data_IF_192958029559
#
_entry.id   IF_192958029559
#
_cell.length_a   1.000
_cell.length_b   1.000
_cell.length_c   1.000
_cell.angle_alpha   90.00
_cell.angle_beta   90.00
_cell.angle_gamma   90.00
#
_symmetry.space_group_name_H-M   'P 1'
#
loop_
_entity.id
_entity.type
_entity.pdbx_description
1 polymer ?
#
# COMPACT_ATOMS: atom_id res chain seq x y z
N UNK A 1 -18.17 -57.01 0.60
CA UNK A 1 -17.47 -55.40 0.71
C UNK A 1 -18.13 -55.36 2.40
N UNK A 2 -17.21 -55.09 3.32
CA UNK A 2 -17.56 -54.63 4.61
C UNK A 2 -17.48 -53.03 4.99
N UNK A 3 -18.74 -52.51 5.27
CA UNK A 3 -18.55 -51.38 5.24
C UNK A 3 -17.60 -50.60 6.90
N UNK A 4 -16.89 -49.88 5.62
CA UNK A 4 -15.36 -49.49 7.00
C UNK A 4 -16.17 -48.39 7.94
N UNK A 5 -16.24 -48.43 9.46
CA UNK A 5 -16.76 -47.33 10.08
C UNK A 5 -16.42 -46.31 9.93
N UNK A 6 -16.57 -45.23 9.48
CA UNK A 6 -16.49 -43.62 9.46
C UNK A 6 -16.20 -42.50 10.22
N UNK A 7 -16.65 -43.03 11.36
CA UNK A 7 -16.52 -41.93 12.33
C UNK A 7 -15.86 -43.13 13.76
N UNK A 8 -15.23 -42.27 14.74
CA UNK A 8 -14.25 -42.51 15.86
C UNK A 8 -15.06 -42.77 16.92
N UNK A 9 -15.21 -44.02 17.55
CA UNK A 9 -15.82 -44.10 18.75
C UNK A 9 -15.04 -43.82 20.07
N UNK A 10 -15.36 -43.04 21.16
CA UNK A 10 -14.96 -42.87 22.14
C UNK A 10 -14.34 -43.86 23.04
N UNK A 11 -13.61 -44.80 23.14
CA UNK A 11 -13.50 -45.84 24.05
C UNK A 11 -12.70 -45.76 25.36
N UNK A 12 -13.02 -45.44 26.52
CA UNK A 12 -12.45 -45.37 27.79
C UNK A 12 -12.15 -46.07 28.36
N UNK A 13 -10.69 -47.10 28.74
CA UNK A 13 -10.94 -48.42 29.93
C UNK A 13 -10.73 -48.14 30.97
N UNK A 14 -10.97 -46.82 31.52
CA UNK A 14 -10.49 -46.67 32.96
C UNK A 14 -11.88 -46.22 33.42
N UNK A 15 -13.00 -45.84 32.64
CA UNK A 15 -14.20 -45.93 33.06
C UNK A 15 -14.81 -47.25 33.74
N UNK A 16 -14.38 -48.45 33.16
CA UNK A 16 -14.82 -49.80 33.95
C UNK A 16 -14.97 -49.61 35.06
N UNK A 17 -15.88 -49.80 36.00
CA UNK A 17 -15.90 -50.18 38.02
C UNK A 17 -16.00 -51.10 38.16
N UNK A 18 -14.85 -52.15 38.90
CA UNK A 18 -16.06 -53.36 39.30
C UNK A 18 -16.61 -53.92 39.94
N UNK A 19 -17.72 -54.13 39.88
CA UNK A 19 -19.15 -54.47 40.07
C UNK A 19 -18.83 -55.57 41.66
N UNK A 20 -19.26 -54.57 42.39
CA UNK A 20 -19.64 -55.55 44.10
C UNK A 20 -20.81 -56.27 44.19
N UNK A 21 -21.91 -56.63 43.65
CA UNK A 21 -22.72 -57.27 43.31
C UNK A 21 -22.87 -58.38 42.41
N UNK A 22 -23.16 -59.57 42.56
CA UNK A 22 -23.28 -60.54 41.75
C UNK A 22 -24.44 -60.24 40.69
N UNK A 23 -25.00 -59.89 40.70
CA UNK A 23 -26.22 -59.00 39.88
C UNK A 23 -26.06 -58.71 38.63
N UNK A 24 -25.06 -57.68 39.34
CA UNK A 24 -24.07 -56.60 37.90
C UNK A 24 -23.09 -56.85 37.15
N UNK A 25 -23.03 -58.93 37.41
CA UNK A 25 -21.78 -58.84 36.56
C UNK A 25 -22.00 -59.04 34.88
N UNK A 26 -23.65 -59.57 34.58
CA UNK A 26 -23.95 -59.83 33.58
C UNK A 26 -23.87 -58.36 32.69
N UNK A 27 -24.43 -57.07 33.35
CA UNK A 27 -24.50 -55.90 32.42
C UNK A 27 -22.82 -55.45 32.39
N UNK A 28 -21.93 -55.32 33.58
CA UNK A 28 -20.84 -54.95 33.38
C UNK A 28 -19.82 -55.92 32.07
N UNK A 29 -20.27 -57.35 32.03
CA UNK A 29 -19.16 -58.16 31.48
C UNK A 29 -19.77 -57.62 29.62
N UNK A 30 -21.24 -57.04 29.25
CA UNK A 30 -21.67 -56.22 28.16
C UNK A 30 -20.90 -54.98 28.27
N UNK A 31 -20.35 -54.40 29.40
CA UNK A 31 -19.72 -53.04 28.82
C UNK A 31 -18.36 -53.17 28.67
N UNK A 32 -17.68 -54.22 28.93
CA UNK A 32 -16.17 -54.77 28.99
C UNK A 32 -16.44 -54.84 26.87
N UNK A 33 -17.27 -55.77 26.49
CA UNK A 33 -17.80 -56.07 25.10
C UNK A 33 -17.49 -55.16 24.33
N UNK A 34 -18.84 -54.30 25.20
CA UNK A 34 -19.09 -52.99 24.06
C UNK A 34 -17.35 -51.91 23.78
N UNK A 35 -17.07 -52.12 24.72
CA UNK A 35 -15.63 -51.09 24.72
C UNK A 35 -14.11 -51.93 23.99
N UNK A 36 -14.58 -53.16 23.76
CA UNK A 36 -13.00 -53.95 23.47
C UNK A 36 -14.08 -53.88 21.59
N UNK A 37 -15.25 -53.77 21.21
CA UNK A 37 -15.87 -53.40 20.12
C UNK A 37 -15.26 -52.12 19.58
N UNK A 38 -15.58 -50.90 20.54
CA UNK A 38 -15.55 -49.60 20.32
C UNK A 38 -14.36 -49.60 20.18
N UNK A 39 -12.70 -49.98 20.68
CA UNK A 39 -11.94 -50.50 20.42
C UNK A 39 -11.49 -50.88 19.13
N UNK A 40 -11.61 -51.87 18.65
CA UNK A 40 -11.65 -52.82 17.56
C UNK A 40 -11.83 -52.02 16.26
N UNK A 41 -13.00 -51.15 16.35
CA UNK A 41 -13.73 -49.72 15.16
C UNK A 41 -12.39 -49.25 15.33
N UNK A 42 -12.06 -48.36 16.33
CA UNK A 42 -11.45 -47.39 16.04
C UNK A 42 -9.62 -47.73 15.24
N UNK A 43 -9.30 -49.10 15.89
CA UNK A 43 -8.12 -49.71 15.16
C UNK A 43 -8.29 -49.68 13.58
N UNK A 44 -9.38 -50.18 13.26
CA UNK A 44 -10.02 -50.71 12.26
C UNK A 44 -9.50 -49.68 10.92
N UNK A 45 -10.33 -48.09 12.02
CA UNK A 45 -10.37 -46.92 11.18
C UNK A 45 -8.49 -46.55 10.81
N UNK A 46 -8.09 -46.71 12.09
CA UNK A 46 -6.56 -45.74 11.97
C UNK A 46 -5.97 -46.80 10.76
N UNK A 47 -5.96 -48.30 11.06
CA UNK A 47 -5.20 -48.98 9.69
C UNK A 47 -6.21 -48.62 8.56
N UNK A 48 -6.91 -47.65 8.39
CA UNK A 48 -7.50 -47.84 6.84
C UNK A 48 -6.94 -46.46 6.28
N UNK A 49 -7.05 -45.19 7.55
CA UNK A 49 -6.38 -44.10 7.57
C UNK A 49 -5.20 -44.25 7.01
N UNK A 50 -4.09 -44.92 7.81
CA UNK A 50 -2.86 -44.99 7.96
C UNK A 50 -2.38 -45.41 5.89
N UNK A 51 -3.37 -46.84 5.44
CA UNK A 51 -3.47 -46.91 4.20
C UNK A 51 -3.75 -45.93 2.64
N UNK A 52 -4.56 -44.91 3.47
CA UNK A 52 -4.91 -44.08 2.00
C UNK A 52 -3.36 -43.52 2.28
N UNK A 53 -3.03 -42.64 3.19
CA UNK A 53 -1.62 -41.54 3.62
C UNK A 53 -0.75 -42.63 2.86
N UNK A 54 -0.51 -43.61 3.03
CA UNK A 54 0.72 -44.18 1.92
C UNK A 54 0.35 -44.76 0.89
N UNK A 55 -0.96 -44.65 0.44
CA UNK A 55 -1.16 -44.21 -1.04
C UNK A 55 -0.99 -42.93 -1.46
N UNK A 56 -1.26 -41.89 -0.66
CA UNK A 56 -1.13 -40.53 -1.44
C UNK A 56 0.54 -39.96 -0.85
N UNK A 57 1.47 -40.80 0.02
CA UNK A 57 2.94 -40.77 -0.26
C UNK A 57 3.67 -41.05 -1.62
N UNK A 58 2.83 -42.26 -2.07
CA UNK A 58 3.15 -42.95 -3.26
C UNK A 58 2.71 -42.33 -4.39
N UNK A 59 1.44 -41.93 -4.82
CA UNK A 59 0.99 -40.76 -5.62
C UNK A 59 2.17 -39.54 -5.83
N UNK A 60 2.60 -39.07 -3.98
CA UNK A 60 3.26 -37.59 -4.44
C UNK A 60 4.98 -38.22 -4.72
N UNK A 61 5.47 -39.19 -4.47
CA UNK A 61 6.71 -39.93 -5.17
C UNK A 61 6.63 -39.90 -6.31
N UNK A 62 5.75 -40.49 -6.99
CA UNK A 62 5.87 -40.35 -8.42
C UNK A 62 5.23 -38.80 -9.31
N UNK A 63 4.73 -38.10 -8.42
CA UNK A 63 5.00 -36.85 -8.93
C UNK A 63 6.51 -36.11 -8.87
N UNK A 64 7.38 -36.27 -7.87
CA UNK A 64 8.64 -35.71 -7.68
C UNK A 64 9.59 -36.66 -8.58
N UNK A 65 9.28 -37.41 -9.30
CA UNK A 65 9.64 -38.45 -9.94
C UNK A 65 9.46 -38.02 -11.94
N UNK A 66 8.42 -37.67 -11.83
CA UNK A 66 8.09 -36.46 -12.84
C UNK A 66 8.57 -35.30 -12.90
N UNK A 67 8.47 -34.98 -12.05
CA UNK A 67 9.55 -33.18 -11.99
C UNK A 67 10.74 -33.42 -12.21
N UNK A 68 11.60 -34.45 -11.86
CA UNK A 68 13.20 -34.86 -11.50
C UNK A 68 13.27 -34.88 -12.69
N UNK A 69 12.45 -35.60 -13.75
CA UNK A 69 12.92 -36.22 -14.93
C UNK A 69 12.55 -35.10 -16.20
N UNK A 70 11.41 -34.08 -15.92
CA UNK A 70 11.49 -33.21 -16.29
C UNK A 70 13.06 -31.80 -16.34
N UNK A 71 13.21 -31.96 -15.21
CA UNK A 71 14.48 -31.47 -14.82
C UNK A 71 15.58 -31.18 -15.64
N UNK A 72 15.49 -32.72 -15.27
CA UNK A 72 16.64 -33.31 -16.62
C UNK A 72 16.45 -33.37 -18.30
N UNK A 73 15.63 -33.42 -18.68
CA UNK A 73 15.18 -32.66 -19.68
C UNK A 73 15.56 -31.11 -20.24
N UNK A 74 15.29 -30.39 -19.01
CA UNK A 74 15.18 -28.81 -19.37
C UNK A 74 17.19 -28.74 -19.37
N UNK A 75 17.39 -29.44 -18.43
CA UNK A 75 19.21 -29.51 -18.26
C UNK A 75 19.50 -29.91 -20.30
N UNK A 76 19.23 -31.16 -20.34
CA UNK A 76 19.37 -31.46 -21.69
C UNK A 76 19.04 -30.21 -22.95
N UNK A 77 18.07 -29.95 -22.69
CA UNK A 77 17.69 -28.62 -23.55
C UNK A 77 18.23 -27.89 -23.92
N UNK A 78 18.83 -27.17 -22.42
CA UNK A 78 19.66 -26.23 -22.13
C UNK A 78 21.26 -26.26 -22.53
N UNK A 79 21.84 -27.63 -22.30
CA UNK A 79 23.22 -27.79 -23.14
C UNK A 79 22.91 -27.94 -24.97
N UNK A 80 21.96 -28.40 -25.48
CA UNK A 80 21.44 -28.50 -26.91
C UNK A 80 21.59 -26.95 -27.23
N UNK A 81 20.81 -25.95 -26.58
CA UNK A 81 21.08 -24.33 -26.74
C UNK A 81 22.14 -23.41 -26.51
N UNK A 82 22.97 -23.89 -25.64
CA UNK A 82 24.10 -23.85 -25.57
C UNK A 82 24.87 -24.15 -26.51
N UNK A 83 24.99 -25.82 -27.00
CA UNK A 83 25.37 -25.83 -28.73
C UNK A 83 25.37 -24.80 -29.50
N UNK A 84 24.21 -24.69 -29.73
CA UNK A 84 23.38 -24.61 -30.77
C UNK A 84 23.75 -22.82 -30.86
N UNK A 85 24.06 -21.92 -30.24
CA UNK A 85 23.94 -20.63 -29.65
C UNK A 85 26.01 -20.58 -30.20
N UNK A 86 26.53 -21.78 -29.94
CA UNK A 86 28.23 -21.84 -30.21
C UNK A 86 28.24 -22.43 -31.53
N UNK A 87 27.30 -22.75 -32.19
CA UNK A 87 26.99 -22.80 -33.86
C UNK A 87 26.82 -21.85 -34.42
N UNK A 88 26.10 -20.36 -34.34
CA UNK A 88 25.54 -19.33 -34.51
C UNK A 88 26.86 -18.48 -34.30
N UNK A 89 27.43 -18.72 -33.50
CA UNK A 89 29.01 -18.09 -32.89
C UNK A 89 29.85 -18.65 -33.83
N UNK A 90 30.15 -19.54 -34.55
CA UNK A 90 30.73 -20.24 -35.49
C UNK A 90 30.47 -19.67 -36.76
N UNK A 91 29.59 -20.14 -36.87
CA UNK A 91 29.09 -19.63 -38.78
C UNK A 91 29.22 -17.84 -39.03
N UNK A 92 30.16 -17.03 -38.19
CA UNK A 92 30.26 -15.79 -38.36
C UNK A 92 31.90 -15.78 -38.57
N UNK A 93 32.92 -16.85 -38.19
CA UNK A 93 34.05 -16.24 -38.17
C UNK A 93 34.75 -17.09 -39.32
N UNK A 94 34.84 -16.77 -40.42
CA UNK A 94 36.10 -16.96 -41.02
C UNK A 94 36.70 -15.48 -41.07
N UNK A 95 37.46 -15.63 -40.09
CA UNK A 95 38.03 -14.57 -39.75
C UNK A 95 38.64 -14.22 -37.89
N UNK A 96 40.19 -14.93 -37.99
CA UNK A 96 40.80 -14.39 -36.77
C UNK A 96 40.39 -14.93 -35.48
N UNK A 97 41.21 -15.65 -34.84
CA UNK A 97 41.47 -15.51 -33.23
C UNK A 97 41.09 -14.43 -32.89
N UNK A 98 40.18 -14.33 -31.38
CA UNK A 98 40.50 -13.65 -30.47
C UNK A 98 39.75 -14.62 -29.16
N UNK A 99 40.43 -14.88 -28.69
CA UNK A 99 39.86 -15.40 -26.97
C UNK A 99 39.07 -14.20 -26.31
N UNK A 100 37.51 -14.18 -26.74
CA UNK A 100 36.60 -13.70 -25.66
C UNK A 100 36.63 -14.07 -24.27
N UNK A 101 37.00 -13.93 -23.34
CA UNK A 101 36.93 -14.10 -22.01
C UNK A 101 35.13 -13.42 -22.16
N UNK A 102 34.32 -14.47 -21.87
CA UNK A 102 32.85 -13.46 -21.87
C UNK A 102 32.71 -12.85 -20.61
N UNK A 103 33.00 -11.76 -21.33
CA UNK A 103 32.82 -10.42 -19.93
C UNK A 103 31.55 -10.24 -19.11
N UNK A 104 31.34 -10.87 -18.20
CA UNK A 104 29.80 -10.41 -17.22
C UNK A 104 29.11 -9.52 -16.87
N UNK A 105 28.10 -9.81 -17.75
CA UNK A 105 27.35 -8.02 -17.52
C UNK A 105 27.59 -7.61 -16.23
N UNK A 106 28.01 -6.11 -16.76
CA UNK A 106 28.42 -5.06 -15.48
C UNK A 106 27.50 -4.47 -15.13
N UNK A 107 26.44 -4.99 -14.14
CA UNK A 107 25.74 -5.03 -13.28
C UNK A 107 26.21 -3.54 -12.35
N UNK A 108 25.69 -2.59 -11.94
CA UNK A 108 25.39 -1.76 -10.82
C UNK A 108 26.24 -2.36 -9.32
N UNK A 109 26.66 -2.31 -8.71
CA UNK A 109 26.75 -2.49 -7.46
C UNK A 109 25.55 -1.87 -6.36
N UNK A 110 24.96 -3.12 -5.73
CA UNK A 110 23.72 -2.81 -4.99
C UNK A 110 23.98 -1.62 -3.91
N UNK A 111 22.92 -0.95 -3.75
CA UNK A 111 23.04 0.24 -3.01
C UNK A 111 23.51 -0.37 -1.28
N UNK A 112 24.35 0.45 -0.46
CA UNK A 112 24.53 0.19 1.30
C UNK A 112 23.08 -0.22 2.18
N UNK A 113 23.28 -0.91 2.84
CA UNK A 113 22.60 -1.30 3.36
C UNK A 113 22.64 -0.71 5.08
N UNK A 114 22.09 0.56 5.32
CA UNK A 114 22.40 1.05 6.89
C UNK A 114 21.85 0.44 8.32
N UNK A 115 20.54 -0.48 7.93
CA UNK A 115 19.90 -0.49 8.94
C UNK A 115 18.63 -0.11 9.56
N UNK A 116 18.76 1.66 8.89
CA UNK A 116 17.60 2.58 9.41
C UNK A 116 16.01 2.19 8.97
N UNK A 117 16.04 1.55 7.92
CA UNK A 117 14.77 1.57 7.57
C UNK A 117 14.63 -0.49 7.04
N UNK A 118 13.73 -1.42 7.96
CA UNK A 118 13.70 -2.36 7.78
C UNK A 118 12.91 -2.99 7.00
N UNK A 119 12.24 -2.07 6.27
CA UNK A 119 11.18 -2.40 4.58
C UNK A 119 12.07 -2.39 3.75
N UNK A 120 13.39 -2.13 3.86
CA UNK A 120 14.46 -2.38 2.83
C UNK A 120 15.61 -3.35 3.12
N UNK A 121 15.42 -4.34 3.99
CA UNK A 121 16.05 -5.34 4.06
C UNK A 121 15.89 -5.96 3.24
N UNK A 122 14.66 -6.62 2.93
CA UNK A 122 14.25 -7.62 1.81
C UNK A 122 14.91 -7.07 0.17
N UNK A 123 14.69 -5.97 0.08
CA UNK A 123 15.05 -5.43 -1.24
C UNK A 123 16.73 -5.32 -1.39
N UNK A 124 17.80 -4.98 -0.09
CA UNK A 124 18.66 -5.47 -0.45
C UNK A 124 18.88 -6.77 -0.38
N UNK A 125 18.50 -7.80 0.48
CA UNK A 125 19.34 -9.32 0.04
C UNK A 125 18.70 -9.53 -1.24
N UNK A 126 17.47 -9.09 -2.04
CA UNK A 126 17.53 -9.46 -3.48
C UNK A 126 18.34 -8.86 -4.14
N UNK A 127 18.70 -7.57 -4.06
CA UNK A 127 19.90 -7.01 -5.15
C UNK A 127 21.00 -7.39 -4.66
N UNK A 128 21.84 -7.64 -3.43
CA UNK A 128 23.34 -8.24 -3.52
C UNK A 128 23.20 -9.72 -4.09
N UNK A 129 22.07 -10.54 -3.53
CA UNK A 129 22.20 -12.08 -4.25
C UNK A 129 21.73 -12.20 -5.48
N UNK A 130 21.42 -11.01 -6.03
CA UNK A 130 21.02 -10.85 -8.06
C UNK A 130 22.77 -10.69 -8.64
N UNK A 131 23.24 -10.15 -7.45
CA UNK A 131 24.57 -8.92 -8.28
C UNK A 131 25.37 -10.53 -8.03
N UNK A 132 25.27 -10.68 -6.97
CA UNK A 132 26.79 -11.44 -6.44
C UNK A 132 26.46 -13.45 -7.62
N UNK A 133 25.25 -13.41 -7.68
CA UNK A 133 24.84 -14.91 -8.89
C UNK A 133 25.24 -14.66 -10.20
N UNK A 134 25.23 -13.08 -10.57
CA UNK A 134 25.63 -12.72 -12.09
C UNK A 134 26.92 -12.01 -12.30
N UNK A 135 27.56 -11.45 -11.33
CA UNK A 135 28.95 -10.47 -11.26
C UNK A 135 29.57 -11.68 -10.70
N UNK A 136 29.71 -12.48 -9.83
CA UNK A 136 30.90 -13.31 -9.23
C UNK A 136 29.85 -14.93 -9.08
N UNK A 137 29.25 -15.59 -10.10
CA UNK A 137 29.19 -16.94 -10.47
C UNK A 137 29.87 -18.18 -9.70
N UNK A 138 30.98 -17.78 -9.06
CA UNK A 138 32.42 -18.80 -8.70
C UNK A 138 32.48 -18.36 -7.66
N UNK A 139 31.97 -17.29 -6.95
CA UNK A 139 32.86 -16.54 -5.41
C UNK A 139 32.68 -17.80 -4.76
N UNK A 140 33.25 -17.73 -3.38
CA UNK A 140 33.49 -18.73 -2.31
C UNK A 140 32.20 -17.81 -1.40
N UNK A 141 31.66 -18.67 -0.40
CA UNK A 141 30.70 -18.30 -0.03
C UNK A 141 31.66 -16.98 1.43
N UNK A 142 32.40 -17.62 2.15
CA UNK A 142 33.24 -16.46 2.04
C UNK A 142 33.57 -15.20 1.45
N UNK A 143 33.91 -15.37 0.40
CA UNK A 143 34.20 -14.41 -0.67
C UNK A 143 32.75 -13.44 -0.89
N UNK A 144 31.35 -14.12 -0.82
CA UNK A 144 30.26 -13.52 -0.74
C UNK A 144 30.05 -12.97 0.19
N UNK A 145 30.09 -13.76 1.80
CA UNK A 145 29.80 -12.88 2.74
C UNK A 145 30.77 -11.69 3.06
N UNK A 146 31.72 -11.67 2.77
CA UNK A 146 32.87 -10.51 2.23
C UNK A 146 32.08 -9.37 2.22
N UNK A 147 31.57 -9.73 0.55
CA UNK A 147 30.93 -8.87 -0.08
C UNK A 147 29.98 -8.28 0.78
N UNK A 148 28.68 -8.95 0.87
CA UNK A 148 27.58 -9.00 1.38
C UNK A 148 27.82 -7.59 2.91
N UNK A 149 28.86 -8.78 3.72
CA UNK A 149 29.35 -7.48 4.82
C UNK A 149 29.69 -5.85 3.98
N UNK A 150 30.56 -5.85 2.76
CA UNK A 150 30.76 -4.55 2.28
C UNK A 150 29.62 -3.48 1.80
N UNK A 151 28.69 -4.11 1.96
CA UNK A 151 27.29 -3.25 1.26
C UNK A 151 26.57 -3.19 2.38
N UNK A 152 27.23 -3.31 4.14
CA UNK A 152 26.40 -3.25 5.04
C UNK A 152 27.04 -1.61 5.88
N UNK A 153 26.20 -0.75 6.44
CA UNK A 153 26.85 0.45 6.81
C UNK A 153 25.93 0.68 8.00
N UNK A 154 26.67 1.72 8.53
CA UNK A 154 26.00 2.49 10.46
C UNK A 154 25.25 0.84 11.03
N UNK A 155 24.33 0.87 11.07
CA UNK A 155 23.34 0.25 12.13
C UNK A 155 23.64 -1.23 11.78
N UNK A 156 23.43 -1.98 10.41
CA UNK A 156 23.69 -3.07 10.06
C UNK A 156 25.10 -3.57 10.45
N UNK A 157 25.88 -2.95 10.03
CA UNK A 157 27.70 -2.80 9.95
C UNK A 157 27.85 -3.05 11.70
N UNK A 158 27.56 -2.22 12.39
CA UNK A 158 27.57 -1.65 14.21
C UNK A 158 27.19 -3.27 14.81
N UNK A 159 25.85 -3.93 13.73
CA UNK A 159 25.23 -5.14 14.53
C UNK A 159 26.12 -6.51 14.26
N UNK A 160 27.34 -6.13 13.34
CA UNK A 160 28.29 -7.43 13.23
C UNK A 160 29.69 -7.18 13.66
N UNK A 161 30.31 -6.22 14.25
CA UNK A 161 31.58 -6.03 14.63
C UNK A 161 31.77 -7.42 15.91
N UNK A 162 30.97 -7.66 16.78
CA UNK A 162 30.80 -7.88 18.16
C UNK A 162 31.09 -9.68 17.22
N UNK A 163 30.50 -9.99 16.26
CA UNK A 163 30.85 -11.42 15.91
C UNK A 163 32.08 -11.18 14.73
N UNK A 164 32.13 -10.29 14.31
CA UNK A 164 33.72 -10.57 13.34
C UNK A 164 34.66 -10.24 14.22
N UNK A 165 34.87 -9.19 15.48
CA UNK A 165 35.53 -9.28 16.18
C UNK A 165 36.15 -11.19 16.69
N UNK A 166 35.21 -11.74 17.18
CA UNK A 166 35.50 -12.93 17.51
C UNK A 166 36.09 -14.07 16.37
N UNK A 167 35.60 -13.95 15.32
CA UNK A 167 35.85 -15.12 13.89
C UNK A 167 37.31 -14.06 13.51
N UNK A 168 37.40 -12.95 12.94
CA UNK A 168 38.45 -12.52 12.56
C UNK A 168 39.97 -11.56 13.62
N UNK A 169 39.04 -11.83 14.40
CA UNK A 169 40.70 -10.98 15.46
C UNK A 169 41.00 -11.78 16.80
N UNK A 170 40.36 -12.69 16.79
CA UNK A 170 40.57 -13.56 18.12
C UNK A 170 40.59 -15.07 17.70
N UNK A 171 39.94 -15.31 16.60
CA UNK A 171 40.33 -16.50 15.29
C UNK A 171 39.45 -17.85 15.72
N UNK A 172 37.99 -17.45 16.31
CA UNK A 172 36.98 -18.28 17.37
C UNK A 172 36.13 -18.37 16.23
N UNK A 173 36.12 -19.28 15.27
CA UNK A 173 35.09 -19.46 14.22
C UNK A 173 33.70 -18.99 14.58
N UNK A 174 32.84 -18.11 14.04
CA UNK A 174 31.61 -17.73 13.88
C UNK A 174 30.52 -18.30 12.79
N UNK A 175 30.08 -19.78 13.21
CA UNK A 175 30.25 -20.83 11.95
C UNK A 175 29.43 -20.69 11.01
N UNK A 176 27.95 -19.34 11.36
CA UNK A 176 26.90 -18.59 10.48
C UNK A 176 27.65 -17.38 9.59
N UNK A 177 28.82 -16.75 10.44
CA UNK A 177 29.61 -15.81 8.92
C UNK A 177 30.40 -16.80 7.81
N UNK A 178 30.52 -17.96 7.86
CA UNK A 178 30.79 -18.98 6.86
C UNK A 178 29.72 -19.56 6.10
N UNK A 179 28.22 -19.21 6.37
CA UNK A 179 27.39 -20.24 5.76
C UNK A 179 26.34 -19.22 5.35
N UNK A 180 26.19 -19.42 4.42
CA UNK A 180 25.21 -18.28 3.65
C UNK A 180 23.57 -18.03 3.58
N UNK A 181 23.31 -19.42 4.33
CA UNK A 181 21.92 -19.84 4.22
C UNK A 181 21.36 -19.40 5.94
N UNK A 182 22.72 -19.22 6.93
CA UNK A 182 22.63 -19.63 8.57
C UNK A 182 22.94 -17.56 8.49
N UNK A 183 24.12 -16.95 7.73
CA UNK A 183 24.19 -15.42 7.43
C UNK A 183 22.77 -14.98 7.17
N UNK A 184 22.09 -15.56 6.10
CA UNK A 184 20.58 -14.41 5.81
C UNK A 184 19.55 -14.65 7.18
N UNK A 185 19.44 -16.05 7.86
CA UNK A 185 18.77 -16.42 8.55
C UNK A 185 19.05 -15.55 10.02
N UNK A 186 20.37 -15.23 10.13
CA UNK A 186 20.58 -13.95 10.89
C UNK A 186 20.27 -12.67 10.52
N UNK A 187 20.22 -12.01 9.52
CA UNK A 187 19.80 -11.12 8.98
C UNK A 187 19.05 -10.53 8.93
N UNK A 188 18.06 -11.94 8.91
CA UNK A 188 16.27 -11.44 8.45
C UNK A 188 15.88 -11.59 10.51
N UNK A 189 16.48 -12.48 11.00
CA UNK A 189 15.94 -12.15 12.10
C UNK A 189 15.96 -10.89 13.05
N UNK A 190 17.38 -9.94 12.15
CA UNK A 190 17.43 -8.85 13.63
C UNK A 190 16.37 -7.91 12.24
N UNK A 191 16.79 -7.83 10.87
CA UNK A 191 16.31 -6.92 10.02
C UNK A 191 15.20 -6.61 9.60
N UNK A 192 14.61 -7.80 9.09
CA UNK A 192 13.45 -8.24 8.23
C UNK A 192 11.98 -7.62 9.37
N UNK A 193 11.10 -7.53 8.58
CA UNK A 193 10.17 -6.76 9.51
C UNK A 193 9.27 -8.14 9.79
N UNK A 194 9.14 -8.58 11.37
CA UNK A 194 8.39 -9.68 11.74
C UNK A 194 7.09 -9.71 11.13
N UNK A 195 6.34 -10.58 10.74
CA UNK A 195 5.23 -11.05 10.70
C UNK A 195 4.59 -10.12 8.93
N UNK A 196 5.79 -10.03 8.34
CA UNK A 196 5.24 -9.29 6.97
C UNK A 196 3.85 -9.72 6.04
N UNK A 197 3.68 -11.05 6.11
CA UNK A 197 2.68 -12.40 5.82
C UNK A 197 1.36 -11.03 6.76
N UNK A 198 1.12 -10.89 7.30
CA UNK A 198 0.20 -10.44 8.73
C UNK A 198 -0.01 -8.89 8.26
N UNK A 199 1.31 -8.26 7.97
CA UNK A 199 1.11 -6.96 8.12
C UNK A 199 -0.11 -6.56 6.97
N UNK A 200 1.14 -7.62 5.07
CA UNK A 200 0.55 -7.60 4.07
C UNK A 200 -0.89 -7.93 4.37
N UNK A 201 -1.19 -9.24 5.22
CA UNK A 201 -3.02 -9.48 4.85
C UNK A 201 -3.81 -7.90 5.40
N UNK A 202 -3.68 -7.49 6.85
CA UNK A 202 -3.83 -6.07 7.79
C UNK A 202 -4.09 -5.08 6.59
N UNK A 203 -2.94 -4.73 5.85
CA UNK A 203 -2.64 -3.53 5.00
C UNK A 203 -4.39 -4.07 3.46
N UNK A 204 -3.90 -5.33 3.48
CA UNK A 204 -4.78 -5.36 2.18
C UNK A 204 -6.13 -5.50 2.73
N UNK A 205 -6.81 -5.89 3.48
CA UNK A 205 -8.04 -5.90 4.18
C UNK A 205 -8.36 -4.68 3.86
N UNK A 206 -7.56 -3.47 4.73
CA UNK A 206 -8.24 -2.27 5.11
C UNK A 206 -7.92 -1.55 3.24
N UNK A 207 -7.55 -1.77 2.63
CA UNK A 207 -7.03 -1.35 1.24
C UNK A 207 -8.17 -0.88 0.79
N UNK A 208 -8.35 0.57 0.33
CA UNK A 208 -9.34 1.19 -0.29
C UNK A 208 -8.41 2.22 -1.22
N UNK A 209 -9.24 2.40 -2.87
CA UNK A 209 -8.54 3.50 -3.19
C UNK A 209 -9.30 4.84 -3.03
N UNK A 210 -8.01 5.55 -2.86
CA UNK A 210 -7.84 7.26 -2.31
C UNK A 210 -7.58 8.18 -3.02
N UNK A 211 -6.70 7.51 -4.25
CA UNK A 211 -6.46 8.39 -5.10
C UNK A 211 -6.80 7.51 -6.76
N UNK A 212 -5.55 7.10 -7.66
CA UNK A 212 -6.53 6.55 -9.17
C UNK A 212 -6.38 5.49 -9.08
N UNK A 213 -7.01 4.51 -9.68
CA UNK A 213 -7.32 3.38 -9.76
C UNK A 213 -5.89 2.66 -9.61
N UNK A 214 -5.05 2.89 -10.77
CA UNK A 214 -3.79 2.68 -11.25
C UNK A 214 -3.04 2.32 -9.18
N UNK A 215 -2.90 3.62 -8.82
CA UNK A 215 -1.80 3.61 -7.37
C UNK A 215 -3.19 2.45 -6.63
N UNK A 216 -3.99 2.17 -6.71
CA UNK A 216 -4.53 1.28 -6.02
C UNK A 216 -4.60 -0.31 -6.07
N UNK A 217 -4.35 -0.09 -7.42
CA UNK A 217 -4.26 -1.82 -7.89
C UNK A 217 -2.35 -2.34 -7.70
N UNK A 218 -1.71 -1.14 -7.70
CA UNK A 218 -0.46 -1.39 -7.69
C UNK A 218 -0.05 -1.56 -5.97
N UNK A 219 -0.35 -1.26 -4.81
CA UNK A 219 -1.02 -1.38 -3.65
C UNK A 219 -1.19 -2.93 -3.19
N UNK A 220 -2.61 -2.82 -4.24
CA UNK A 220 -3.28 -4.07 -3.83
C UNK A 220 -2.21 -5.20 -4.12
N UNK A 221 -1.85 -5.80 -5.65
CA UNK A 221 -0.42 -6.30 -6.48
C UNK A 221 0.59 -6.40 -5.19
N UNK A 222 1.01 -5.63 -4.29
CA UNK A 222 1.98 -5.76 -3.65
C UNK A 222 1.71 -6.52 -2.33
N UNK A 223 0.48 -5.94 -1.50
CA UNK A 223 0.16 -6.65 -0.46
C UNK A 223 -0.60 -7.91 -0.51
N UNK A 224 -1.45 -8.52 -1.42
CA UNK A 224 -2.02 -9.25 -2.44
C UNK A 224 -0.69 -10.88 -2.25
N UNK A 225 0.37 -10.11 -2.67
CA UNK A 225 1.84 -11.25 -2.81
C UNK A 225 1.66 -11.78 -1.42
N UNK A 226 1.95 -13.29 -2.01
CA UNK A 226 2.19 -14.49 -0.78
C UNK A 226 1.40 -15.14 0.26
N UNK A 227 0.32 -14.48 -0.16
CA UNK A 227 -0.79 -14.24 1.40
C UNK A 227 -1.36 -15.70 0.78
N UNK A 228 -1.49 -16.77 -1.05
CA UNK A 228 -2.30 -17.34 -0.66
C UNK A 228 -3.66 -17.35 -1.43
N UNK A 229 -4.30 -16.41 -1.85
CA UNK A 229 -5.43 -16.45 -2.34
C UNK A 229 -5.58 -16.61 -3.31
N UNK A 230 -7.13 -16.92 -3.51
CA UNK A 230 -7.45 -17.14 -4.80
C UNK A 230 -7.89 -16.36 -5.65
N UNK A 231 -7.90 -16.15 -7.08
CA UNK A 231 -8.09 -15.24 -8.09
C UNK A 231 -9.81 -14.55 -7.90
N UNK A 232 -10.56 -15.78 -7.50
CA UNK A 232 -12.08 -14.89 -7.13
C UNK A 232 -12.20 -14.34 -6.23
N UNK A 233 -11.19 -14.91 -4.84
CA UNK A 233 -11.40 -14.00 -3.67
C UNK A 233 -10.37 -12.48 -4.06
N UNK A 234 -9.70 -12.63 -4.63
CA UNK A 234 -8.71 -11.80 -4.79
C UNK A 234 -9.55 -10.61 -5.59
N UNK A 235 -10.59 -10.86 -6.44
CA UNK A 235 -11.51 -9.87 -7.47
C UNK A 235 -12.19 -9.21 -7.05
N UNK A 236 -12.94 -9.89 -6.13
CA UNK A 236 -13.50 -9.55 -4.95
C UNK A 236 -13.74 -8.43 -4.03
N UNK A 237 -12.19 -8.64 -3.41
CA UNK A 237 -11.02 -7.64 -2.62
C UNK A 237 -10.77 -6.40 -3.25
N UNK A 238 -10.31 -7.05 -4.21
CA UNK A 238 -10.38 -5.48 -5.51
C UNK A 238 -11.67 -4.68 -5.57
N UNK A 239 -12.39 -5.51 -6.19
CA UNK A 239 -13.81 -4.92 -6.29
C UNK A 239 -14.21 -3.77 -5.05
N UNK A 240 -14.18 -4.30 -4.04
CA UNK A 240 -14.72 -3.89 -2.63
C UNK A 240 -14.00 -3.09 -2.16
N UNK A 241 -12.81 -2.53 -2.99
CA UNK A 241 -11.70 -1.49 -2.68
C UNK A 241 -11.93 -0.33 -3.48
N UNK A 242 -12.45 -1.01 -4.52
CA UNK A 242 -13.00 0.61 -5.20
C UNK A 242 -13.37 1.42 -5.03
N UNK A 243 -13.10 2.96 -5.82
CA UNK A 243 -14.28 4.16 -5.41
C UNK A 243 -15.33 3.86 -5.88
N UNK A 244 -16.49 4.31 -5.24
CA UNK A 244 -18.08 4.31 -5.94
C UNK A 244 -18.26 4.84 -7.23
N UNK A 245 -17.44 5.76 -7.51
CA UNK A 245 -17.33 6.56 -8.86
C UNK A 245 -17.02 5.19 -9.99
N UNK A 246 -15.93 4.30 -9.74
CA UNK A 246 -15.65 3.43 -10.52
C UNK A 246 -16.60 2.48 -10.88
N UNK A 247 -17.34 1.68 -9.53
CA UNK A 247 -18.50 0.95 -9.14
C UNK A 247 -19.55 1.46 -9.87
N UNK A 248 -20.16 2.47 -9.84
CA UNK A 248 -21.32 3.32 -10.40
C UNK A 248 -21.20 2.80 -12.19
N UNK A 249 -19.73 3.55 -12.63
CA UNK A 249 -19.20 3.68 -14.13
C UNK A 249 -19.36 2.16 -14.39
N UNK A 250 -19.23 0.95 -13.52
CA UNK A 250 -19.03 -0.52 -14.17
C UNK A 250 -20.48 -1.10 -13.78
N UNK A 251 -21.40 -0.70 -13.03
CA UNK A 251 -22.72 -1.29 -12.68
C UNK A 251 -23.17 -0.47 -14.23
N UNK A 252 -23.23 0.84 -14.89
CA UNK A 252 -23.85 1.32 -16.12
C UNK A 252 -23.51 0.96 -17.46
N UNK A 253 -22.21 -0.11 -17.50
CA UNK A 253 -21.69 -0.44 -18.62
C UNK A 253 -22.26 -2.29 -18.22
N UNK A 254 -23.26 -2.48 -17.55
CA UNK A 254 -23.67 -3.76 -17.01
C UNK A 254 -23.01 -4.85 -16.67
N UNK A 255 -21.38 -4.29 -16.25
CA UNK A 255 -20.33 -5.05 -16.32
C UNK A 255 -20.30 -6.02 -15.02
N UNK A 256 -20.82 -6.93 -15.12
CA UNK A 256 -20.86 -8.04 -13.67
C UNK A 256 -19.15 -8.82 -13.33
N UNK A 257 -18.50 -8.32 -12.56
CA UNK A 257 -17.01 -8.53 -12.37
C UNK A 257 -17.74 -10.11 -11.01
N UNK A 258 -18.75 -10.45 -10.69
CA UNK A 258 -18.90 -11.93 -9.87
C UNK A 258 -18.69 -12.78 -10.58
N UNK A 259 -18.69 -12.88 -12.35
CA UNK A 259 -18.95 -13.75 -13.41
C UNK A 259 -17.64 -14.83 -13.81
N UNK A 260 -18.29 -15.98 -13.82
CA UNK A 260 -16.65 -17.28 -13.03
C UNK A 260 -15.76 -16.86 -14.51
N UNK A 261 -16.25 -15.97 -15.34
CA UNK A 261 -15.17 -16.17 -16.42
C UNK A 261 -14.02 -14.54 -16.54
N UNK A 262 -14.64 -13.97 -15.24
CA UNK A 262 -14.13 -12.40 -14.95
C UNK A 262 -12.96 -12.74 -13.53
N UNK A 263 -11.99 -12.55 -13.93
CA UNK A 263 -10.25 -12.15 -13.21
C UNK A 263 -9.96 -11.34 -12.38
N UNK A 264 -9.15 -11.26 -11.79
CA UNK A 264 -8.94 -10.05 -10.89
C UNK A 264 -8.10 -9.27 -12.03
N UNK A 265 -7.67 -9.98 -13.14
CA UNK A 265 -6.50 -8.81 -14.37
C UNK A 265 -7.46 -8.34 -14.76
N UNK A 266 -8.95 -8.98 -15.36
CA UNK A 266 -9.60 -8.66 -16.15
C UNK A 266 -10.93 -7.16 -15.47
N UNK A 267 -11.24 -7.50 -14.43
CA UNK A 267 -11.19 -6.80 -13.82
C UNK A 267 -10.46 -5.39 -13.54
N UNK A 268 -9.44 -5.53 -12.77
CA UNK A 268 -8.68 -4.50 -12.58
C UNK A 268 -8.64 -2.95 -14.30
N UNK A 269 -7.79 -4.04 -15.50
CA UNK A 269 -8.20 -3.38 -16.86
C UNK A 269 -9.28 -2.65 -17.14
N UNK A 270 -10.99 -3.24 -16.94
CA UNK A 270 -12.16 -2.93 -16.85
C UNK A 270 -12.14 -0.93 -16.07
N UNK A 271 -11.44 -1.22 -14.89
CA UNK A 271 -11.45 -0.36 -13.97
C UNK A 271 -10.61 0.50 -14.61
N UNK A 272 -9.50 0.43 -14.47
CA UNK A 272 -7.73 1.17 -15.17
C UNK A 272 -8.64 1.97 -16.65
N UNK A 273 -9.35 1.19 -17.42
CA UNK A 273 -9.92 1.65 -18.90
C UNK A 273 -11.23 3.28 -17.94
N UNK A 274 -11.97 2.77 -17.45
CA UNK A 274 -12.93 3.65 -16.56
C UNK A 274 -11.72 4.56 -16.03
N UNK A 275 -11.35 4.94 -15.51
CA UNK A 275 -10.72 5.71 -14.80
C UNK A 275 -10.00 6.65 -16.02
N UNK A 276 -9.28 6.08 -16.94
CA UNK A 276 -8.46 6.39 -17.80
C UNK A 276 -9.90 7.32 -18.89
N UNK A 277 -10.86 6.99 -18.91
CA UNK A 277 -12.20 7.85 -19.75
C UNK A 277 -12.95 9.11 -19.07
N UNK A 278 -13.00 8.57 -17.40
CA UNK A 278 -13.32 9.87 -16.59
C UNK A 278 -12.59 10.88 -16.49
N UNK A 279 -11.08 10.63 -16.37
CA UNK A 279 -9.88 11.64 -16.85
C UNK A 279 -9.85 12.48 -17.95
N UNK A 280 -10.14 11.98 -18.98
CA UNK A 280 -10.34 11.63 -20.36
C UNK A 280 -11.74 13.23 -20.55
N UNK A 281 -13.03 12.68 -20.03
CA UNK A 281 -13.49 13.72 -19.93
C UNK A 281 -13.67 14.48 -18.93
N UNK A 282 -13.18 14.55 -18.11
CA UNK A 282 -12.87 15.97 -16.80
C UNK A 282 -12.20 16.70 -17.75
N UNK A 283 -11.26 16.33 -18.34
CA UNK A 283 -9.73 17.57 -19.03
C UNK A 283 -10.65 17.78 -20.01
N UNK A 284 -12.03 17.49 -21.16
CA UNK A 284 -12.44 18.08 -21.97
C UNK A 284 -13.15 18.98 -21.23
N UNK A 285 -14.14 18.65 -20.13
CA UNK A 285 -15.17 19.53 -19.71
C UNK A 285 -14.55 20.88 -19.00
N UNK A 286 -13.50 20.90 -18.56
CA UNK A 286 -12.31 22.25 -18.01
C UNK A 286 -12.08 22.73 -18.96
N UNK A 287 -11.86 22.63 -20.42
CA UNK A 287 -12.22 23.71 -21.42
C UNK A 287 -13.26 24.53 -22.19
N UNK A 288 -14.14 24.13 -21.75
CA UNK A 288 -15.34 24.88 -22.23
C UNK A 288 -16.12 25.88 -22.15
N UNK A 289 -15.66 26.30 -20.62
CA UNK A 289 -16.25 27.29 -19.95
C UNK A 289 -15.42 28.31 -20.46
N UNK A 290 -15.21 29.01 -21.39
CA UNK A 290 -14.30 29.80 -21.73
C UNK A 290 -13.96 30.70 -23.12
N UNK A 291 -15.41 30.29 -23.71
CA UNK A 291 -15.43 31.04 -24.80
C UNK A 291 -16.31 33.02 -25.05
N UNK A 292 -15.54 33.62 -24.67
CA UNK A 292 -15.89 35.16 -24.47
C UNK A 292 -15.04 36.46 -25.28
N UNK A 293 -15.00 36.26 -26.66
CA UNK A 293 -14.61 37.35 -27.17
C UNK A 293 -13.16 38.05 -27.06
N UNK A 294 -12.12 37.97 -27.91
CA UNK A 294 -11.65 39.05 -28.30
C UNK A 294 -10.88 38.88 -29.17
N UNK A 295 -11.16 39.42 -30.61
CA UNK A 295 -10.31 40.04 -31.64
C UNK A 295 -9.19 41.04 -31.54
N UNK A 296 -7.71 40.07 -31.69
CA UNK A 296 -6.83 41.44 -31.79
C UNK A 296 -5.18 40.92 -32.15
N UNK A 297 -4.87 40.79 -33.33
CA UNK A 297 -3.55 41.18 -33.52
C UNK A 297 -2.51 39.92 -33.65
N UNK A 298 -1.81 39.79 -34.87
CA UNK A 298 -0.48 39.25 -34.87
C UNK A 298 1.07 39.81 -34.34
N UNK A 299 1.44 39.22 -33.46
CA UNK A 299 3.16 38.99 -33.37
C UNK A 299 3.95 38.12 -33.21
N UNK A 300 4.57 37.50 -34.27
CA UNK A 300 5.81 36.91 -34.12
C UNK A 300 6.32 37.58 -32.85
N UNK A 301 7.56 36.58 -32.24
CA UNK A 301 8.69 36.67 -32.24
C UNK A 301 9.34 35.23 -30.91
N UNK A 302 9.96 34.54 -31.76
CA UNK A 302 11.04 33.41 -30.87
C UNK A 302 12.14 34.18 -30.15
N UNK A 303 11.96 33.57 -28.86
CA UNK A 303 13.85 33.37 -28.16
C UNK A 303 13.53 32.77 -27.05
N UNK A 304 13.64 31.46 -26.72
CA UNK A 304 14.97 30.71 -26.16
C UNK A 304 14.42 30.82 -24.60
N UNK A 305 14.77 29.66 -24.07
CA UNK A 305 15.07 28.65 -22.34
C UNK A 305 15.59 29.39 -21.49
N UNK A 306 14.83 29.27 -20.49
CA UNK A 306 15.39 28.93 -18.81
C UNK A 306 15.09 28.35 -18.05
N UNK A 307 15.12 27.63 -17.32
CA UNK A 307 15.34 26.97 -15.80
C UNK A 307 14.04 26.81 -15.07
N UNK A 308 13.43 25.70 -14.50
CA UNK A 308 13.01 25.27 -13.47
C UNK A 308 12.27 26.38 -12.20
N UNK A 309 11.53 26.82 -12.06
CA UNK A 309 10.73 26.90 -10.36
C UNK A 309 9.18 27.22 -10.54
N UNK A 310 8.71 26.57 -9.58
CA UNK A 310 7.45 26.30 -8.82
C UNK A 310 6.05 27.35 -9.41
N UNK A 311 5.22 26.64 -10.02
CA UNK A 311 3.69 27.21 -10.56
C UNK A 311 3.59 28.40 -9.75
N UNK A 312 3.62 29.99 -10.40
CA UNK A 312 2.90 31.09 -9.37
C UNK A 312 1.86 31.36 -9.66
N UNK A 313 0.57 31.24 -8.95
CA UNK A 313 -0.57 31.43 -9.74
C UNK A 313 -0.55 33.18 -10.18
N UNK A 314 -1.26 33.26 -11.05
CA UNK A 314 -1.33 34.21 -12.03
C UNK A 314 -2.41 35.16 -11.08
N UNK A 315 -2.29 36.06 -10.20
CA UNK A 315 -3.53 36.87 -9.45
C UNK A 315 -3.64 38.00 -10.74
N UNK A 316 -5.41 37.74 -10.83
CA UNK A 316 -6.10 38.81 -11.66
C UNK A 316 -6.78 39.87 -10.81
N UNK A 317 -7.22 41.06 -11.60
CA UNK A 317 -7.64 42.39 -11.16
C UNK A 317 -9.17 41.50 -11.11
N UNK A 318 -9.91 41.95 -10.15
CA UNK A 318 -11.37 40.89 -9.36
C UNK A 318 -11.10 40.15 -8.62
N UNK A 319 -10.10 39.06 -8.37
CA UNK A 319 -10.17 38.09 -8.16
C UNK A 319 -9.98 38.33 -5.97
N UNK A 320 -10.27 37.67 -5.26
CA UNK A 320 -10.19 37.57 -3.82
C UNK A 320 -8.94 37.12 -3.41
N UNK A 321 -8.31 37.97 -2.68
CA UNK A 321 -6.94 37.41 -2.35
C UNK A 321 -6.97 37.07 -0.75
N UNK A 322 -5.88 36.87 -0.31
CA UNK A 322 -5.95 36.83 1.45
C UNK A 322 -4.23 37.54 1.92
N UNK A 323 -3.97 38.33 2.61
CA UNK A 323 -2.65 38.27 2.96
C UNK A 323 -2.53 38.02 4.63
N UNK A 324 -1.30 37.54 5.12
CA UNK A 324 -1.22 37.25 6.65
C UNK A 324 -0.72 38.54 7.32
N UNK A 325 -1.14 39.03 8.44
CA UNK A 325 -0.57 40.32 8.77
C UNK A 325 -0.49 39.83 10.50
N UNK A 326 0.46 40.20 11.11
CA UNK A 326 0.19 39.86 12.46
C UNK A 326 -0.16 38.69 13.01
N UNK A 327 0.06 37.67 12.14
CA UNK A 327 -0.40 36.34 12.48
C UNK A 327 -1.67 35.75 12.19
N UNK A 328 -2.45 36.79 11.46
CA UNK A 328 -4.03 36.42 10.99
C UNK A 328 -4.12 37.33 9.58
N UNK A 329 -5.00 36.20 9.09
CA UNK A 329 -5.46 36.34 7.59
C UNK A 329 -6.37 37.42 7.25
N UNK A 330 -5.77 38.40 6.39
CA UNK A 330 -6.79 39.30 6.19
C UNK A 330 -7.44 38.94 4.69
N UNK A 331 -8.05 39.57 4.74
CA UNK A 331 -9.29 38.92 3.25
C UNK A 331 -9.77 40.75 2.38
N UNK A 332 -9.61 40.20 1.35
CA UNK A 332 -9.91 41.51 0.31
C UNK A 332 -9.71 41.24 -1.25
N UNK A 333 -10.20 42.08 -1.97
CA UNK A 333 -10.56 42.09 -3.37
C UNK A 333 -9.32 42.57 -4.23
N UNK A 334 -8.65 42.40 -5.19
CA UNK A 334 -8.04 43.09 -6.09
C UNK A 334 -8.88 43.58 -6.80
N UNK A 335 -8.17 44.99 -6.77
CA UNK A 335 -8.62 46.32 -7.50
C UNK A 335 -7.92 46.63 -8.76
N UNK A 336 -6.88 47.00 -8.32
CA UNK A 336 -6.03 47.46 -9.55
C UNK A 336 -4.68 47.13 -9.52
N UNK A 337 -3.53 46.70 -10.65
CA UNK A 337 -2.19 46.81 -10.35
C UNK A 337 -2.08 48.19 -10.83
N UNK A 338 -1.44 48.53 -10.10
CA UNK A 338 -0.66 50.12 -10.42
C UNK A 338 0.32 49.85 -10.84
N UNK A 339 1.50 50.86 -10.79
CA UNK A 339 3.23 50.79 -10.95
C UNK A 339 3.35 52.33 -9.84
N UNK A 340 4.72 51.62 -9.10
CA UNK A 340 5.11 52.69 -8.25
C UNK A 340 6.07 53.34 -8.92
N UNK A 341 6.28 54.64 -8.31
CA UNK A 341 7.80 55.55 -8.76
C UNK A 341 8.79 55.12 -9.51
N UNK A 342 8.95 53.84 -9.55
CA UNK A 342 10.20 52.83 -10.07
C UNK A 342 9.55 52.08 -11.06
N UNK A 343 8.14 52.20 -11.83
CA UNK A 343 7.89 51.44 -12.69
C UNK A 343 7.61 50.01 -12.37
N UNK A 344 7.63 49.67 -10.77
CA UNK A 344 6.94 48.28 -10.79
C UNK A 344 5.79 48.33 -10.63
N UNK A 345 5.46 46.96 -11.18
CA UNK A 345 3.85 46.53 -11.08
C UNK A 345 3.61 46.26 -8.86
N UNK A 346 2.66 47.26 -9.17
CA UNK A 346 2.18 46.90 -7.43
C UNK A 346 0.65 46.77 -7.37
N UNK A 347 0.21 45.55 -6.64
CA UNK A 347 -1.41 45.61 -6.42
C UNK A 347 -1.90 46.30 -5.23
N UNK A 348 -2.94 47.17 -5.49
CA UNK A 348 -3.52 47.55 -5.16
C UNK A 348 -4.94 46.48 -4.25
N UNK A 349 -5.42 46.48 -3.04
CA UNK A 349 -6.09 45.60 -2.76
C UNK A 349 -7.10 46.30 -1.88
N UNK A 350 -8.27 46.40 -2.08
CA UNK A 350 -9.15 46.52 -0.95
C UNK A 350 -9.70 45.26 -0.10
N UNK A 351 -9.21 45.78 1.50
CA UNK A 351 -9.38 44.50 2.33
C UNK A 351 -11.17 44.51 3.02
N UNK A 352 -11.47 44.14 3.63
CA UNK A 352 -12.81 43.69 4.19
C UNK A 352 -12.95 44.59 5.44
N UNK A 353 -12.16 45.21 5.62
CA UNK A 353 -12.09 46.06 7.23
C UNK A 353 -12.07 47.33 6.25
N UNK A 354 -12.35 47.96 5.27
CA UNK A 354 -12.91 49.37 4.19
C UNK A 354 -11.41 49.93 4.39
N UNK A 355 -9.95 49.43 4.47
CA UNK A 355 -8.84 49.93 4.14
C UNK A 355 -8.37 49.37 2.75
N UNK A 356 -7.48 50.12 2.47
CA UNK A 356 -7.13 50.40 0.61
C UNK A 356 -5.64 50.22 0.93
N UNK A 357 -4.67 49.73 0.95
CA UNK A 357 -2.94 49.67 1.22
C UNK A 357 -2.09 48.89 0.03
N UNK A 358 -1.01 49.63 -0.35
CA UNK A 358 -0.16 49.22 -1.30
C UNK A 358 0.30 47.59 -0.37
N UNK A 359 0.20 46.44 -1.00
CA UNK A 359 0.75 45.38 -0.75
C UNK A 359 1.75 44.77 -1.66
N UNK A 360 2.97 43.87 -1.43
CA UNK A 360 4.03 43.30 -2.71
C UNK A 360 3.12 42.24 -2.94
N UNK A 361 3.51 41.84 -4.41
CA UNK A 361 2.63 40.54 -4.78
C UNK A 361 3.60 38.80 -4.05
N UNK A 362 4.48 38.94 -3.31
CA UNK A 362 5.13 38.18 -2.55
C UNK A 362 4.34 37.78 -1.15
N UNK A 363 3.49 38.89 -0.82
CA UNK A 363 2.56 38.73 0.58
C UNK A 363 1.18 38.23 0.13
N UNK A 364 1.02 38.13 -0.95
CA UNK A 364 -0.05 38.01 -1.33
C UNK A 364 -0.74 36.72 -1.90
N UNK A 365 -1.59 36.15 -1.34
CA UNK A 365 -2.15 34.59 -1.83
C UNK A 365 -3.95 34.97 -2.07
N UNK A 366 -4.05 34.00 -3.62
CA UNK A 366 -5.36 33.32 -4.11
C UNK A 366 -6.14 33.08 -3.03
N UNK A 367 -7.28 33.78 -2.96
CA UNK A 367 -8.65 33.26 -2.03
C UNK A 367 -9.44 32.56 -2.48
N UNK A 368 -9.72 30.63 -2.42
CA UNK A 368 -10.31 29.83 -3.18
C UNK A 368 -11.28 29.25 -2.49
N UNK A 369 -12.15 30.25 -1.63
CA UNK A 369 -12.90 29.82 -0.93
C UNK A 369 -13.56 31.32 -0.07
N UNK A 370 -14.02 32.32 -1.33
CA UNK A 370 -14.63 33.69 -0.76
C UNK A 370 -15.79 33.56 0.05
N UNK A 371 -15.92 35.06 0.99
CA UNK A 371 -16.97 34.74 2.01
C UNK A 371 -18.23 35.74 1.40
N UNK A 372 -19.17 35.43 0.70
CA UNK A 372 -20.01 36.40 0.20
C UNK A 372 -20.86 37.00 1.01
N UNK A 373 -20.78 38.18 1.32
CA UNK A 373 -21.51 39.15 1.73
C UNK A 373 -22.92 39.24 1.26
N UNK A 374 -23.99 39.17 2.47
CA UNK A 374 -25.70 39.21 2.29
C UNK A 374 -25.88 40.35 1.12
N UNK A 375 -27.20 40.23 0.45
CA UNK A 375 -28.59 40.71 0.32
C UNK A 375 -29.52 40.35 -0.21
N UNK A 376 -30.05 40.35 0.87
CA UNK A 376 -31.60 41.14 1.12
C UNK A 376 -32.81 40.16 0.31
N UNK A 377 -33.73 39.87 1.33
CA UNK A 377 -35.12 38.66 1.15
C UNK A 377 -36.49 39.29 0.38
N UNK A 378 -36.95 38.62 -0.86
CA UNK A 378 -38.26 39.15 -0.79
C UNK A 378 -39.11 37.66 -1.64
N UNK A 379 -40.42 37.34 -1.60
CA UNK A 379 -41.29 38.09 -0.78
C UNK A 379 -42.34 36.88 -1.05
N UNK A 380 -43.04 36.72 0.28
CA UNK A 380 -44.40 35.19 0.13
C UNK A 380 -45.24 35.59 -0.58
N UNK A 381 -45.34 33.90 -1.22
CA UNK A 381 -46.69 34.00 -2.31
C UNK A 381 -47.59 33.06 -1.81
N UNK A 382 -49.18 33.30 -1.55
CA UNK A 382 -50.16 32.75 -0.81
C UNK A 382 -50.28 31.44 -1.62
N UNK A 383 -51.15 30.77 -0.44
CA UNK A 383 -52.39 29.41 -1.65
C UNK A 383 -52.93 29.73 -2.28
N UNK A 384 -53.30 28.25 -2.93
CA UNK A 384 -54.44 28.06 -3.76
C UNK A 384 -54.79 26.68 -3.36
N UNK A 385 -55.60 26.00 -2.52
CA UNK A 385 -56.47 24.81 -2.15
C UNK A 385 -56.66 24.11 -3.68
N UNK A 386 -56.52 22.59 -3.28
CA UNK A 386 -57.60 22.02 -3.39
C UNK A 386 -57.16 20.36 -3.70
N UNK A 387 -57.83 19.79 -2.94
CA UNK A 387 -58.50 18.57 -2.83
C UNK A 387 -57.76 16.57 -2.57
N UNK A 388 -58.05 16.02 -1.32
CA UNK A 388 -58.26 14.88 -0.90
C UNK A 388 -57.89 13.84 -1.65
N UNK A 389 -56.87 12.94 -1.25
CA UNK A 389 -57.11 11.59 -0.93
C UNK A 389 -56.40 10.80 0.24
N UNK A 390 -56.77 9.63 1.09
CA UNK A 390 -56.71 9.12 2.82
C UNK A 390 -55.41 7.69 2.23
N UNK A 391 -54.99 8.54 3.51
CA UNK A 391 -53.77 6.97 3.74
C UNK A 391 -52.84 7.26 4.93
N UNK A 392 -52.76 6.33 5.58
CA UNK A 392 -51.64 6.73 6.83
C UNK A 392 -50.42 6.97 6.75
N UNK A 393 -49.64 7.88 7.08
CA UNK A 393 -48.41 8.27 7.04
C UNK A 393 -47.41 7.67 7.71
N UNK A 394 -45.93 7.74 7.65
CA UNK A 394 -44.98 7.04 8.91
C UNK A 394 -44.78 8.58 9.68
N UNK A 395 -44.55 8.05 10.91
CA UNK A 395 -44.08 9.03 11.81
C UNK A 395 -43.18 10.05 11.47
N UNK A 396 -43.24 11.54 10.98
CA UNK A 396 -42.14 12.53 10.87
C UNK A 396 -41.18 12.21 12.64
N UNK A 397 -40.48 12.47 12.88
CA UNK A 397 -39.17 12.63 13.69
C UNK A 397 -38.60 13.82 13.94
N UNK A 398 -38.69 14.53 13.15
CA UNK A 398 -38.39 16.15 13.09
C UNK A 398 -38.77 16.86 13.85
N UNK A 399 -39.65 16.91 14.67
CA UNK A 399 -40.02 18.33 15.11
C UNK A 399 -40.08 18.51 16.78
N UNK A 400 -38.72 18.18 16.68
CA UNK A 400 -37.82 18.11 18.07
C UNK A 400 -36.09 18.60 19.02
N UNK A 401 -36.19 19.90 17.52
CA UNK A 401 -34.71 19.89 18.22
C UNK A 401 -34.50 22.02 17.70
N UNK A 402 -35.34 22.45 17.64
CA UNK A 402 -35.48 24.36 16.91
C UNK A 402 -35.40 24.95 18.48
N UNK A 403 -34.51 24.58 19.63
CA UNK A 403 -34.00 25.49 20.62
C UNK A 403 -32.86 26.04 20.01
N UNK A 404 -32.87 26.99 19.22
CA UNK A 404 -31.55 28.32 19.08
C UNK A 404 -30.37 27.98 19.29
N UNK A 405 -29.76 27.44 18.59
CA UNK A 405 -27.91 26.78 18.18
C UNK A 405 -27.40 28.37 17.84
N UNK A 406 -26.68 28.81 19.22
CA UNK A 406 -25.81 30.00 19.12
C UNK A 406 -24.94 29.71 17.73
N UNK A 407 -24.87 30.70 16.86
CA UNK A 407 -24.00 30.47 15.50
C UNK A 407 -22.59 29.68 16.27
N UNK A 408 -22.17 28.51 15.72
CA UNK A 408 -20.82 28.15 15.48
C UNK A 408 -19.88 28.68 15.36
N UNK A 409 -18.59 29.57 16.35
CA UNK A 409 -18.28 30.81 16.32
C UNK A 409 -16.54 29.76 16.30
N UNK A 410 -15.82 30.33 15.76
CA UNK A 410 -14.42 29.35 15.15
C UNK A 410 -13.86 30.02 16.14
N UNK A 411 -13.34 29.32 17.27
CA UNK A 411 -12.27 30.30 18.32
C UNK A 411 -11.12 30.60 17.51
N UNK A 412 -10.26 29.51 16.65
CA UNK A 412 -9.03 30.45 16.31
C UNK A 412 -8.83 31.48 15.07
N UNK A 413 -9.94 31.72 14.58
CA UNK A 413 -10.20 32.94 13.80
C UNK A 413 -11.38 33.38 13.77
N UNK A 414 -11.80 33.45 14.21
CA UNK A 414 -13.41 33.91 14.87
C UNK A 414 -14.66 33.96 13.23
N UNK A 415 -14.30 33.16 12.82
CA UNK A 415 -15.04 33.13 11.87
C UNK A 415 -16.36 31.97 12.14
N UNK A 416 -17.61 32.27 11.40
CA UNK A 416 -19.08 31.56 11.58
C UNK A 416 -18.97 30.38 10.89
N UNK A 417 -19.63 28.93 11.16
CA UNK A 417 -20.18 27.79 10.21
C UNK A 417 -18.94 27.21 10.40
N UNK A 418 -17.91 26.65 11.13
CA UNK A 418 -17.05 25.66 11.26
C UNK A 418 -16.10 25.80 13.10
N UNK A 419 -15.88 24.88 13.64
CA UNK A 419 -15.35 24.58 14.80
C UNK A 419 -13.63 24.08 14.81
N UNK A 420 -13.00 24.57 15.54
CA UNK A 420 -11.21 25.33 15.58
C UNK A 420 -10.63 24.17 15.30
N UNK A 421 -10.75 22.78 15.08
CA UNK A 421 -10.31 21.42 14.54
C UNK A 421 -10.56 21.56 12.82
N UNK A 422 -11.45 22.09 12.67
CA UNK A 422 -12.26 22.23 11.22
C UNK A 422 -11.29 23.47 10.36
N UNK A 423 -10.65 24.40 11.04
CA UNK A 423 -9.86 25.27 11.00
C UNK A 423 -9.27 25.92 9.66
N UNK A 424 -9.45 26.61 8.26
CA UNK A 424 -8.19 26.93 7.13
C UNK A 424 -7.10 27.12 7.53
N UNK A 425 -7.06 28.00 8.65
CA UNK A 425 -5.74 28.69 9.53
C UNK A 425 -4.74 27.47 10.27
N UNK A 426 -5.24 26.62 10.01
CA UNK A 426 -4.77 25.52 11.03
C UNK A 426 -3.48 25.05 10.16
N UNK A 427 -2.22 25.54 9.75
CA UNK A 427 -0.82 24.77 9.14
C UNK A 427 -0.18 25.54 9.85
N UNK A 428 0.88 25.56 10.97
CA UNK A 428 2.41 25.37 11.84
C UNK A 428 1.61 26.30 13.22
N UNK A 429 1.39 25.37 14.14
CA UNK A 429 1.94 25.47 15.70
C UNK A 429 2.65 24.12 15.58
N UNK A 430 4.16 24.21 16.03
CA UNK A 430 5.24 23.32 15.90
C UNK A 430 4.94 22.65 16.66
N UNK A 431 5.48 21.37 16.63
CA UNK A 431 5.71 19.97 17.24
C UNK A 431 6.94 20.55 18.26
N UNK A 432 6.51 21.12 19.64
CA UNK A 432 7.16 20.78 20.59
C UNK A 432 8.69 20.47 20.34
N UNK A 433 9.67 20.83 20.48
CA UNK A 433 10.94 21.38 20.70
C UNK A 433 10.83 20.81 22.09
N UNK A 434 11.63 19.56 22.27
CA UNK A 434 11.43 19.32 23.46
C UNK A 434 13.45 19.89 23.95
N UNK A 435 13.50 20.96 24.68
CA UNK A 435 14.49 21.87 25.20
C UNK A 435 14.98 20.80 26.28
N UNK A 436 16.08 20.41 26.28
CA UNK A 436 16.79 19.42 27.48
C UNK A 436 17.00 20.89 28.48
N UNK A 437 16.61 21.05 30.10
CA UNK A 437 17.25 21.59 30.52
C UNK A 437 18.52 21.33 31.03
N UNK A 438 19.68 21.79 30.97
CA UNK A 438 20.72 21.61 31.66
C UNK A 438 20.65 22.36 33.11
N UNK A 439 20.83 21.43 33.81
CA UNK A 439 20.89 21.68 35.75
C UNK A 439 22.24 22.12 35.57
N UNK A 440 22.28 23.67 35.65
CA UNK A 440 23.45 24.02 36.02
C UNK A 440 23.27 24.17 37.92
N UNK A 441 24.07 23.52 38.66
CA UNK A 441 24.48 23.10 39.80
C UNK A 441 25.32 24.28 40.62
N UNK A 442 24.84 24.89 40.94
CA UNK A 442 25.38 25.92 41.12
C UNK A 442 25.02 26.35 42.78
N UNK A 443 25.37 25.70 44.13
CA UNK A 443 25.43 25.64 45.19
C UNK A 443 26.86 25.43 45.58
N UNK A 444 26.59 27.35 46.80
CA UNK A 444 27.39 27.61 47.39
C UNK A 444 27.38 27.02 48.80
N UNK A 445 28.58 25.87 49.15
CA UNK A 445 28.87 26.01 50.41
C UNK A 445 30.46 24.88 50.87
#
# INVERSE_FOLDING_TARGET
MSTQPSTYVHADPNALSVPTNIQEIPAWAQEIKNLLLAMNQNLSLVIGQAAAHHTDLGTTQATLNNHDSSITNLDALIVKLGADIAKIGTAAASGSSIASATKAPKLATPDKFDGSDKNKAISFRVAVSHYLRISYPGSTVDEQIAFIISCLDGKAHEWLEPYLEEDVVKGNPVSWLHNLDAFWLQFNARWNVQNRTENFRAKLRTLKQTKGVQDYYKDFQTYSQGLGYNDPSLRDMFYDGLSHKIKETLMVQDYDHADASVTLATLAEKALKVDQRLEQFAAQHKGSSSSSNQSGSKSSTSTSAAAQGAPRDKLSVGEQVYAIVDGKAKKGVLQKIGQNAKGIAVPIVKWNDGTTMDVTFKTIKKDNHPITATSTPAPKASSSSSARNSGPSPMDLDSASSKGKKPIICATCGGRGHYANQCPSKSYSGHEAHISEDESENGDL
#
